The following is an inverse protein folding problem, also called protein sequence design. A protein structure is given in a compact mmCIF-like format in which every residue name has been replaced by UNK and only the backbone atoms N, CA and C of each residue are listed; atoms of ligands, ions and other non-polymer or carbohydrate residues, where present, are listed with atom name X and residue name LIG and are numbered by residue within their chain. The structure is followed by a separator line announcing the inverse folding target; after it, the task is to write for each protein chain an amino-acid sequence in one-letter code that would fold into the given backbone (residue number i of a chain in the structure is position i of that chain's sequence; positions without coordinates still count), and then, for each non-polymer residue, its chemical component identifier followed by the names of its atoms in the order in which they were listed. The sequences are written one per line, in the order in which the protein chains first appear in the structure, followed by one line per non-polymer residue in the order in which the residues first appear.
data_IF_192187550566
#
_entry.id   IF_192187550566
#
_cell.length_a   1.000
_cell.length_b   1.000
_cell.length_c   1.000
_cell.angle_alpha   90.00
_cell.angle_beta   90.00
_cell.angle_gamma   90.00
#
_symmetry.space_group_name_H-M   'P 1'
#
loop_
_entity.id
_entity.type
_entity.pdbx_description
1 polymer ?
#
# COMPACT_ATOMS: atom_id res chain seq x y z
N UNK A 1 -7.24 -10.88 10.06
CA UNK A 1 -6.14 -11.04 9.73
C UNK A 1 -5.16 -9.79 9.22
N UNK A 2 -3.92 -9.51 9.24
CA UNK A 2 -3.42 -8.20 9.13
C UNK A 2 -3.45 -8.33 7.42
N UNK A 3 -2.82 -6.95 6.74
CA UNK A 3 -2.98 -6.54 5.73
C UNK A 3 -4.36 -6.89 4.69
N UNK A 4 -5.37 -7.25 5.17
CA UNK A 4 -7.21 -7.99 4.47
C UNK A 4 -7.43 -6.44 3.85
N UNK A 5 -7.48 -5.47 3.91
CA UNK A 5 -7.89 -4.19 3.42
C UNK A 5 -7.18 -4.14 2.16
N UNK A 6 -5.73 -4.05 2.56
CA UNK A 6 -4.96 -3.39 1.09
C UNK A 6 -5.22 -4.48 0.10
N UNK A 7 -5.29 -5.89 0.34
CA UNK A 7 -5.93 -6.94 -0.68
C UNK A 7 -7.11 -6.98 -1.10
N UNK A 8 -8.18 -6.43 -0.21
CA UNK A 8 -9.62 -6.31 -0.62
C UNK A 8 -9.70 -5.34 -1.72
N UNK A 9 -8.85 -4.02 -1.66
CA UNK A 9 -8.65 -3.10 -2.63
C UNK A 9 -8.39 -3.61 -3.71
N UNK A 10 -7.35 -4.29 -3.96
CA UNK A 10 -6.80 -5.18 -5.09
C UNK A 10 -7.81 -5.97 -6.30
N UNK A 11 -8.18 -6.75 -5.36
CA UNK A 11 -9.43 -7.84 -5.39
C UNK A 11 -10.65 -7.21 -5.84
N UNK A 12 -11.18 -5.96 -5.59
CA UNK A 12 -12.49 -5.27 -6.29
C UNK A 12 -11.80 -4.61 -7.31
N UNK A 13 -10.45 -4.16 -7.66
CA UNK A 13 -9.99 -3.39 -8.62
C UNK A 13 -10.30 -4.22 -10.31
N UNK A 14 -9.21 -5.90 -9.68
CA UNK A 14 -9.46 -7.37 -10.56
C UNK A 14 -10.64 -6.95 -11.43
N UNK A 15 -11.93 -7.86 -10.01
CA UNK A 15 -12.89 -7.78 -10.77
C UNK A 15 -13.44 -6.50 -11.41
N UNK A 16 -13.71 -5.48 -11.15
CA UNK A 16 -13.96 -4.49 -12.36
C UNK A 16 -12.98 -4.17 -13.58
N UNK A 17 -12.32 -4.67 -13.96
CA UNK A 17 -11.14 -4.61 -14.64
C UNK A 17 -11.65 -4.37 -16.08
N UNK A 18 -12.81 -4.92 -16.62
CA UNK A 18 -13.41 -5.10 -17.57
C UNK A 18 -14.51 -4.37 -18.19
N UNK A 19 -15.38 -3.95 -17.17
CA UNK A 19 -16.68 -2.59 -17.02
C UNK A 19 -16.47 -1.45 -17.42
N UNK A 20 -16.06 -0.83 -15.87
CA UNK A 20 -15.84 0.20 -15.46
C UNK A 20 -14.61 0.67 -14.54
N UNK A 21 -14.01 1.75 -14.28
CA UNK A 21 -13.23 2.09 -13.66
C UNK A 21 -14.15 2.57 -12.23
N UNK A 22 -13.72 1.43 -10.91
CA UNK A 22 -15.09 1.61 -9.86
C UNK A 22 -14.45 3.01 -8.63
N UNK A 23 -15.21 3.52 -8.13
CA UNK A 23 -15.02 4.25 -6.92
C UNK A 23 -13.92 4.22 -6.62
N UNK A 24 -13.16 5.54 -6.49
CA UNK A 24 -11.79 5.41 -5.70
C UNK A 24 -12.35 4.93 -4.66
N UNK A 25 -11.32 4.32 -3.32
CA UNK A 25 -11.83 3.25 -2.29
C UNK A 25 -10.94 4.06 -1.21
N UNK A 26 -10.76 5.39 -1.00
CA UNK A 26 -10.24 6.28 -0.07
C UNK A 26 -10.56 5.94 1.53
N UNK A 27 -11.72 5.46 1.93
CA UNK A 27 -11.50 5.13 3.61
C UNK A 27 -11.19 3.30 3.36
N UNK A 28 -10.95 2.87 2.26
CA UNK A 28 -10.35 1.69 2.60
C UNK A 28 -8.65 1.95 2.58
N UNK A 29 -8.49 2.76 1.85
CA UNK A 29 -6.45 3.32 1.87
C UNK A 29 -6.06 3.90 3.48
N UNK A 30 -7.34 4.61 3.56
CA UNK A 30 -7.01 5.37 4.89
C UNK A 30 -6.78 4.52 5.90
N UNK A 31 -7.61 3.34 5.64
CA UNK A 31 -7.79 2.14 7.18
C UNK A 31 -6.45 1.62 6.83
N UNK A 32 -5.82 1.45 5.91
CA UNK A 32 -4.57 0.24 5.68
C UNK A 32 -3.50 1.66 6.04
N UNK A 33 -3.70 2.83 6.00
CA UNK A 33 -2.38 4.13 6.04
C UNK A 33 -2.74 3.61 7.67
N UNK A 34 -3.50 3.54 8.51
CA UNK A 34 -3.51 3.90 9.62
C UNK A 34 -3.10 2.83 10.36
N UNK A 35 -3.44 1.34 9.90
CA UNK A 35 -2.79 0.33 10.18
C UNK A 35 -1.53 -0.03 10.18
N UNK A 36 -0.73 0.39 9.11
CA UNK A 36 0.96 0.78 8.46
C UNK A 36 1.52 1.50 9.64
N UNK A 37 0.94 2.92 10.17
CA UNK A 37 0.91 3.33 11.03
C UNK A 37 1.47 2.76 12.15
N UNK A 38 0.05 1.71 13.00
CA UNK A 38 0.29 1.26 14.05
C UNK A 38 1.69 0.07 13.94
N UNK A 39 1.58 -0.49 13.16
CA UNK A 39 2.66 -1.28 12.69
C UNK A 39 4.48 -1.04 12.96
N UNK A 40 4.51 0.11 12.30
CA UNK A 40 5.62 1.22 12.29
C UNK A 40 6.11 1.53 13.64
N UNK A 41 5.05 2.18 14.22
CA UNK A 41 5.22 2.16 15.88
C UNK A 41 5.46 1.67 16.74
N UNK A 42 5.24 0.50 16.04
CA UNK A 42 5.09 -0.93 17.17
C UNK A 42 6.36 -1.48 16.85
N UNK A 43 6.64 -1.68 15.25
CA UNK A 43 8.19 -1.78 14.92
C UNK A 43 9.72 -1.23 15.60
N UNK A 44 8.98 0.31 15.57
CA UNK A 44 10.23 0.93 15.42
C UNK A 44 10.55 0.82 17.27
N UNK A 45 9.63 0.85 17.83
CA UNK A 45 10.04 0.85 19.45
C UNK A 45 10.48 -0.54 20.19
N UNK A 46 9.81 -2.03 19.35
CA UNK A 46 11.11 -3.06 19.17
C UNK A 46 12.24 -3.44 18.95
N UNK A 47 12.39 -2.46 17.73
CA UNK A 47 13.76 -2.43 16.89
C UNK A 47 14.96 -1.57 18.32
N UNK A 48 14.26 -0.02 18.83
CA UNK A 48 15.02 0.42 19.70
C UNK A 48 15.37 -0.55 20.99
N UNK A 49 14.70 -1.62 21.58
CA UNK A 49 15.08 -2.11 22.45
C UNK A 49 16.27 -3.62 22.31
N UNK A 50 15.87 -3.79 21.01
CA UNK A 50 16.93 -4.67 20.36
C UNK A 50 17.91 -4.21 20.22
N UNK A 51 17.99 -2.66 19.86
CA UNK A 51 19.52 -2.33 19.50
C UNK A 51 19.85 -1.85 20.71
N UNK A 52 19.27 -1.74 21.68
CA UNK A 52 19.60 -1.24 22.83
C UNK A 52 20.52 -2.39 23.96
N UNK A 53 19.82 -3.51 23.89
CA UNK A 53 20.37 -4.76 24.20
C UNK A 53 21.51 -5.54 24.14
N UNK A 54 21.75 -5.30 22.86
CA UNK A 54 23.23 -5.99 22.73
C UNK A 54 24.71 -5.19 22.58
N UNK A 55 24.34 -3.94 24.00
CA UNK A 55 25.62 -2.95 24.50
C UNK A 55 25.96 -3.56 25.91
N UNK A 56 25.43 -4.32 26.47
CA UNK A 56 25.42 -4.85 27.63
C UNK A 56 26.34 -6.40 27.91
N UNK A 57 27.21 -6.25 29.19
CA UNK A 57 27.96 -8.42 29.02
C UNK A 57 26.83 -9.22 29.44
N UNK A 58 26.55 -9.74 28.59
CA UNK A 58 25.89 -11.21 28.85
C UNK A 58 24.47 -11.20 29.90
N UNK A 59 23.65 -11.58 29.71
CA UNK A 59 22.55 -11.78 30.96
C UNK A 59 21.47 -13.22 30.30
N UNK A 60 21.87 -14.25 31.23
CA UNK A 60 21.41 -15.38 31.35
C UNK A 60 20.56 -16.13 29.90
N UNK A 61 20.22 -17.68 30.17
CA UNK A 61 19.83 -18.73 29.22
C UNK A 61 18.40 -17.94 28.65
N UNK A 62 17.56 -16.65 29.27
CA UNK A 62 16.39 -16.54 29.45
C UNK A 62 16.08 -15.28 29.02
N UNK A 63 16.94 -14.15 28.54
CA UNK A 63 16.89 -13.16 28.21
C UNK A 63 16.78 -13.37 26.22
N UNK A 64 17.96 -14.71 25.91
CA UNK A 64 17.97 -14.59 24.73
C UNK A 64 16.47 -15.18 24.07
N UNK A 65 15.51 -15.70 24.40
CA UNK A 65 14.62 -16.34 23.86
C UNK A 65 13.59 -15.17 23.77
N UNK A 66 13.47 -13.90 24.58
CA UNK A 66 12.78 -12.90 24.60
C UNK A 66 13.48 -12.22 23.05
N UNK A 67 14.68 -12.01 23.42
CA UNK A 67 15.83 -11.19 22.73
C UNK A 67 14.94 -11.63 20.73
N UNK A 68 15.04 -12.78 20.65
CA UNK A 68 14.84 -13.64 19.40
C UNK A 68 13.70 -13.23 19.23
N UNK A 69 12.58 -13.80 19.59
CA UNK A 69 10.58 -13.87 19.68
C UNK A 69 10.84 -11.92 19.07
N UNK A 70 11.28 -11.27 19.80
CA UNK A 70 11.32 -9.53 19.56
C UNK A 70 11.39 -9.37 17.91
N UNK A 71 13.07 -10.30 17.65
CA UNK A 71 13.09 -10.32 16.35
C UNK A 71 12.38 -10.47 15.28
N UNK A 72 11.61 -11.93 15.84
CA UNK A 72 10.80 -12.55 14.79
C UNK A 72 9.86 -11.68 14.51
N UNK A 73 8.98 -11.25 15.70
CA UNK A 73 8.20 -10.23 15.75
C UNK A 73 8.41 -8.88 14.83
N UNK A 74 9.32 -8.35 14.70
CA UNK A 74 9.57 -6.90 13.81
C UNK A 74 10.21 -7.61 12.61
N UNK A 75 10.38 -8.97 12.14
CA UNK A 75 10.52 -8.96 10.27
C UNK A 75 9.21 -9.30 10.28
N UNK A 76 8.44 -9.86 11.09
CA UNK A 76 6.93 -9.92 10.72
C UNK A 76 6.02 -8.94 10.30
N UNK A 77 5.90 -8.36 11.27
CA UNK A 77 5.20 -7.05 10.62
C UNK A 77 5.92 -5.98 10.23
N UNK A 78 7.12 -6.06 9.32
CA UNK A 78 8.06 -5.41 8.58
C UNK A 78 7.76 -6.28 6.99
N UNK A 79 7.29 -7.62 6.72
CA UNK A 79 6.85 -8.23 5.71
C UNK A 79 5.67 -7.27 5.69
N UNK A 80 4.41 -7.64 6.63
CA UNK A 80 3.45 -6.88 6.62
C UNK A 80 3.21 -5.34 5.67
N UNK A 81 4.22 -4.89 6.47
CA UNK A 81 4.15 -3.38 5.76
C UNK A 81 4.51 -3.25 4.46
N UNK A 82 5.51 -4.37 4.16
CA UNK A 82 5.91 -4.42 2.53
C UNK A 82 4.50 -4.74 1.65
N UNK A 83 3.64 -5.76 2.49
CA UNK A 83 2.88 -6.30 1.60
C UNK A 83 1.74 -5.26 0.91
N UNK A 84 1.35 -4.37 2.58
CA UNK A 84 0.71 -3.56 2.20
C UNK A 84 1.10 -2.46 1.22
N UNK A 85 2.29 -1.82 1.65
CA UNK A 85 2.68 -0.75 0.39
C UNK A 85 3.00 -1.67 -1.06
N UNK A 86 2.97 -2.59 -1.21
CA UNK A 86 3.05 -3.57 -2.81
C UNK A 86 1.17 -3.69 -3.02
N UNK A 87 0.19 -3.31 -2.37
CA UNK A 87 -1.23 -3.90 -2.72
C UNK A 87 -1.65 -1.87 -2.85
N UNK A 88 -0.96 -1.71 -2.20
CA UNK A 88 -1.36 -0.13 -2.42
C UNK A 88 -0.82 0.82 -3.44
N UNK A 89 0.07 0.33 -4.48
CA UNK A 89 1.23 0.68 -4.96
C UNK A 89 0.19 0.34 -6.37
N UNK A 90 -0.13 -1.42 -6.03
CA UNK A 90 -0.88 -1.95 -7.38
C UNK A 90 -1.95 -2.02 -7.78
N UNK A 91 -3.10 -1.46 -6.63
CA UNK A 91 -4.32 -0.78 -6.79
C UNK A 91 -4.21 0.61 -7.32
N UNK A 92 -3.36 1.52 -7.26
CA UNK A 92 -2.84 2.72 -7.72
C UNK A 92 -2.47 2.57 -9.41
N UNK A 93 -1.74 2.33 -9.56
CA UNK A 93 -0.73 1.72 -10.74
C UNK A 93 -2.11 1.17 -11.92
N UNK A 94 -2.93 0.16 -11.62
CA UNK A 94 -3.61 -0.30 -11.96
C UNK A 94 -5.08 0.45 -12.07
N UNK A 95 -5.34 1.77 -11.59
CA UNK A 95 -6.16 2.49 -12.08
C UNK A 95 -5.79 3.33 -12.71
N UNK A 96 -4.57 3.80 -12.71
CA UNK A 96 -3.61 5.16 -13.34
C UNK A 96 -3.66 4.63 -14.95
N UNK A 97 -3.26 2.99 -15.06
CA UNK A 97 -3.35 2.08 -16.49
C UNK A 97 -5.00 2.27 -17.04
N UNK A 98 -5.82 2.35 -16.22
CA UNK A 98 -7.12 2.01 -17.22
C UNK A 98 -7.58 3.75 -17.26
N UNK A 99 -6.96 4.70 -16.71
CA UNK A 99 -7.42 5.98 -16.88
C UNK A 99 -6.72 6.30 -18.13
N UNK A 100 -5.29 5.97 -18.31
CA UNK A 100 -4.53 6.19 -19.51
C UNK A 100 -5.49 5.42 -20.58
N UNK A 101 -5.46 4.40 -20.78
CA UNK A 101 -6.86 3.72 -21.42
C UNK A 101 -7.50 4.31 -22.27
N UNK A 102 -8.83 4.84 -21.19
CA UNK A 102 -9.99 5.92 -21.32
C UNK A 102 -9.53 6.80 -21.70
N UNK A 103 -8.19 7.53 -21.82
CA UNK A 103 -7.54 8.54 -22.72
C UNK A 103 -8.10 8.49 -24.09
N UNK A 104 -7.10 7.34 -24.28
CA UNK A 104 -7.17 6.72 -26.03
C UNK A 104 -8.57 6.40 -26.34
N UNK A 105 -9.49 5.71 -25.63
CA UNK A 105 -10.63 5.40 -25.70
C UNK A 105 -11.99 6.81 -26.33
N UNK A 106 -11.84 7.58 -25.20
CA UNK A 106 -12.65 8.38 -25.43
C UNK A 106 -12.30 10.21 -25.62
N UNK A 107 -11.04 10.05 -26.15
CA UNK A 107 -10.31 11.34 -26.48
C UNK A 107 -10.22 12.71 -24.99
N UNK A 108 -10.74 13.40 -25.14
CA UNK A 108 -10.85 14.86 -24.26
C UNK A 108 -11.29 15.22 -23.73
N UNK A 109 -12.65 14.59 -23.83
CA UNK A 109 -13.59 14.44 -23.42
C UNK A 109 -14.44 13.01 -22.32
N UNK A 110 -13.84 12.93 -21.32
CA UNK A 110 -14.71 11.56 -20.37
C UNK A 110 -16.36 11.39 -19.95
N UNK A 111 -16.95 11.14 -20.18
CA UNK A 111 -18.62 10.73 -20.34
C UNK A 111 -18.56 11.04 -18.91
N UNK A 112 -19.53 11.97 -18.60
CA UNK A 112 -19.86 12.33 -17.40
C UNK A 112 -20.55 11.78 -16.59
N UNK A 113 -20.85 10.07 -16.68
CA UNK A 113 -21.44 9.21 -16.32
C UNK A 113 -20.54 7.76 -15.04
N UNK A 114 -18.90 8.48 -15.41
CA UNK A 114 -17.72 7.40 -15.08
C UNK A 114 -17.08 8.29 -13.87
N UNK A 115 -17.47 9.52 -13.18
CA UNK A 115 -17.25 10.46 -11.85
C UNK A 115 -15.70 11.25 -12.12
N UNK A 116 -16.28 12.30 -11.75
CA UNK A 116 -15.19 13.41 -11.29
C UNK A 116 -13.49 13.03 -11.71
N UNK A 117 -13.12 13.06 -12.61
CA UNK A 117 -11.82 13.59 -13.15
C UNK A 117 -12.07 14.79 -13.27
N UNK A 118 -11.03 15.62 -12.41
CA UNK A 118 -10.53 17.00 -12.94
C UNK A 118 -9.58 16.99 -14.36
N UNK A 119 -10.21 17.25 -14.48
CA UNK A 119 -9.00 17.45 -16.50
C UNK A 119 -7.52 17.83 -16.25
N UNK A 120 -6.83 16.46 -16.21
CA UNK A 120 -4.89 17.19 -16.01
C UNK A 120 -5.20 17.15 -17.54
N UNK A 121 -4.89 18.54 -18.24
CA UNK A 121 -4.67 19.22 -19.35
C UNK A 121 -2.94 18.23 -19.83
N UNK A 122 -2.89 16.95 -20.32
CA UNK A 122 -1.64 16.34 -21.21
C UNK A 122 -1.25 17.44 -22.47
N UNK A 123 -0.28 18.36 -21.75
CA UNK A 123 0.73 18.92 -23.60
C UNK A 123 1.19 17.75 -24.49
N UNK A 124 1.06 16.13 -24.25
CA UNK A 124 2.33 15.30 -24.71
C UNK A 124 1.92 15.01 -26.33
N UNK A 125 0.59 15.81 -26.90
CA UNK A 125 0.19 15.04 -28.00
C UNK A 125 0.71 16.20 -29.18
N UNK A 126 2.01 17.02 -29.21
CA UNK A 126 3.09 17.58 -29.68
C UNK A 126 4.48 16.88 -30.39
N UNK A 127 4.20 15.41 -30.44
CA UNK A 127 5.48 14.40 -31.47
C UNK A 127 4.93 13.68 -31.96
N UNK A 128 4.31 14.09 -33.08
CA UNK A 128 3.87 13.39 -34.48
C UNK A 128 5.74 12.76 -34.50
N UNK A 129 5.62 11.68 -35.06
CA UNK A 129 6.24 10.73 -35.77
C UNK A 129 5.49 9.49 -36.57
#
# INVERSE_FOLDING_TARGET
MLAQTSLQLVKELKRSQQSKLPPYGEDKIRICLEEMRVLYDANHRDVALVSNSSSGPSSSLYETDDHSNKIQSVLVRHAILERNKRCLLAYHHARLMRIKELRWEYGIILPKGNSDFVILRCNFCNLSL
#
